data_IF_634567018913
#
_entry.id   IF_634567018913
#
_cell.length_a   1.000
_cell.length_b   1.000
_cell.length_c   1.000
_cell.angle_alpha   90.00
_cell.angle_beta   90.00
_cell.angle_gamma   90.00
#
_symmetry.space_group_name_H-M   'P 1'
#
loop_
_entity.id
_entity.type
_entity.pdbx_description
1 polymer ?
#
# COMPACT_ATOMS: atom_id res chain seq x y z
N UNK A 1 81.94 50.30 -24.72
CA UNK A 1 83.03 50.73 -23.30
C UNK A 1 82.81 50.14 -21.91
N UNK A 2 83.48 49.08 -21.88
CA UNK A 2 83.87 48.66 -19.94
C UNK A 2 82.15 48.33 -19.35
N UNK A 3 82.59 46.60 -19.61
CA UNK A 3 83.17 45.86 -18.55
C UNK A 3 82.62 46.18 -16.68
N UNK A 4 82.16 45.32 -16.31
CA UNK A 4 82.53 44.74 -15.17
C UNK A 4 81.30 44.11 -14.74
N UNK A 5 81.26 42.81 -14.54
CA UNK A 5 81.35 41.94 -13.17
C UNK A 5 81.76 42.17 -12.02
N UNK A 6 81.56 41.74 -10.53
CA UNK A 6 81.77 40.15 -10.18
C UNK A 6 80.34 39.87 -8.60
N UNK A 7 79.92 38.37 -9.05
CA UNK A 7 79.54 37.96 -8.51
C UNK A 7 79.99 38.23 -6.80
N UNK A 8 78.35 37.66 -5.73
CA UNK A 8 78.66 37.44 -4.60
C UNK A 8 77.31 36.27 -4.56
N UNK A 9 77.35 35.95 -3.81
CA UNK A 9 76.35 34.12 -3.77
C UNK A 9 76.09 34.42 -2.17
N UNK A 10 75.04 34.24 -1.74
CA UNK A 10 74.33 33.96 -0.67
C UNK A 10 72.92 32.94 -0.70
N UNK A 11 73.40 31.94 -0.08
CA UNK A 11 71.78 31.34 0.54
C UNK A 11 70.20 31.29 -0.07
N UNK A 12 70.25 29.98 -0.06
CA UNK A 12 69.14 29.72 -0.52
C UNK A 12 68.21 29.06 0.63
N UNK A 13 67.29 30.15 1.10
CA UNK A 13 65.82 29.50 2.19
C UNK A 13 64.71 28.89 0.83
N UNK A 14 64.85 27.76 0.92
CA UNK A 14 63.54 26.86 0.55
C UNK A 14 62.46 27.54 1.64
N UNK A 15 61.64 27.91 1.31
CA UNK A 15 59.94 27.88 2.30
C UNK A 15 59.98 27.24 1.94
N UNK A 16 59.11 26.25 2.67
CA UNK A 16 58.29 25.16 2.20
C UNK A 16 56.67 25.69 3.06
N UNK A 17 55.69 26.08 1.90
CA UNK A 17 54.39 26.11 1.56
C UNK A 17 53.66 25.05 2.37
N UNK A 18 53.30 24.93 3.33
CA UNK A 18 52.63 23.35 3.88
C UNK A 18 50.91 24.16 3.73
N UNK A 19 50.54 23.78 2.40
CA UNK A 19 49.07 23.76 2.59
C UNK A 19 48.34 23.00 3.01
N UNK A 20 47.81 23.44 4.26
CA UNK A 20 46.94 22.88 5.54
C UNK A 20 45.46 22.90 4.29
N UNK A 21 45.30 21.34 3.92
CA UNK A 21 44.25 20.91 3.45
C UNK A 21 43.02 21.13 4.88
N UNK A 22 42.33 22.08 5.07
CA UNK A 22 41.35 22.04 5.74
C UNK A 22 40.68 20.56 5.32
N UNK A 23 40.67 19.76 5.89
CA UNK A 23 39.79 18.53 5.70
C UNK A 23 38.44 19.00 6.57
N UNK A 24 37.31 19.53 5.07
CA UNK A 24 35.90 19.16 5.85
C UNK A 24 35.83 17.87 6.35
N UNK A 25 35.44 17.65 7.43
CA UNK A 25 34.74 16.57 7.71
C UNK A 25 33.60 16.80 7.38
N UNK A 26 32.97 15.88 6.45
CA UNK A 26 31.86 15.43 5.61
C UNK A 26 31.22 14.62 6.89
N UNK A 27 30.36 15.00 7.00
CA UNK A 27 29.34 14.13 7.19
C UNK A 27 29.71 13.10 6.82
N UNK A 28 29.54 11.81 7.79
CA UNK A 28 29.41 10.12 7.64
C UNK A 28 28.80 9.75 6.22
N UNK A 29 29.22 10.18 5.41
CA UNK A 29 28.20 9.60 4.00
C UNK A 29 28.69 8.58 3.75
N UNK A 30 27.23 7.41 3.21
CA UNK A 30 27.75 6.21 3.07
C UNK A 30 29.14 5.65 2.23
N UNK A 31 29.55 4.51 1.73
CA UNK A 31 29.99 4.11 1.25
C UNK A 31 29.64 3.99 -0.64
N UNK A 32 30.55 4.39 -1.46
CA UNK A 32 30.02 4.81 -2.99
C UNK A 32 29.07 3.19 -3.10
N UNK A 33 29.41 1.54 -3.04
CA UNK A 33 28.15 0.86 -3.15
C UNK A 33 27.10 0.28 -1.48
N UNK A 34 27.05 1.52 -1.34
CA UNK A 34 26.22 1.99 -0.15
C UNK A 34 24.88 2.13 -0.31
N UNK A 35 23.44 1.87 -0.16
CA UNK A 35 22.56 2.97 -0.07
C UNK A 35 22.68 3.86 1.01
N UNK A 36 21.99 4.81 1.08
CA UNK A 36 21.88 5.79 2.40
C UNK A 36 20.70 5.67 2.94
N UNK A 37 20.48 4.98 3.72
CA UNK A 37 18.75 5.54 4.27
C UNK A 37 19.02 6.73 5.43
N UNK A 38 17.90 7.40 5.54
CA UNK A 38 18.03 8.85 6.53
C UNK A 38 16.62 8.95 6.84
N UNK A 39 16.54 8.61 8.39
CA UNK A 39 15.36 9.15 9.07
C UNK A 39 15.58 10.65 9.77
N UNK A 40 14.29 11.40 9.44
CA UNK A 40 14.67 12.71 9.88
C UNK A 40 13.11 12.54 10.35
N UNK A 41 13.64 13.38 11.77
CA UNK A 41 12.80 13.40 12.57
C UNK A 41 12.45 14.87 13.02
N UNK A 42 11.26 15.63 12.63
CA UNK A 42 11.07 17.14 13.73
C UNK A 42 10.00 16.88 14.49
N UNK A 43 10.68 16.92 15.92
CA UNK A 43 9.76 16.61 17.02
C UNK A 43 8.95 17.84 17.24
N UNK A 44 7.36 17.63 17.96
CA UNK A 44 6.53 18.63 18.21
C UNK A 44 6.94 19.00 19.57
N UNK A 45 5.54 19.72 20.18
CA UNK A 45 5.56 20.25 21.77
C UNK A 45 5.84 18.86 22.84
N UNK A 46 5.54 17.66 22.32
CA UNK A 46 5.90 16.68 23.27
C UNK A 46 6.25 14.92 22.39
N UNK A 47 7.46 15.11 22.16
CA UNK A 47 8.65 15.19 22.05
C UNK A 47 8.58 13.29 22.35
N UNK A 48 8.30 13.25 23.81
CA UNK A 48 8.47 12.29 24.18
C UNK A 48 7.99 10.79 24.38
N UNK A 49 7.00 10.69 23.42
CA UNK A 49 5.52 9.87 22.80
C UNK A 49 6.02 9.33 21.65
N UNK A 50 7.25 9.84 20.71
CA UNK A 50 7.55 9.77 19.75
C UNK A 50 8.44 8.21 19.33
N UNK A 51 8.84 7.61 18.92
CA UNK A 51 9.25 6.43 19.00
C UNK A 51 9.25 5.87 17.81
N UNK A 52 10.41 5.00 16.89
CA UNK A 52 10.20 4.65 15.51
C UNK A 52 11.50 3.47 15.02
N UNK A 53 11.38 2.76 14.35
CA UNK A 53 12.22 1.22 14.18
C UNK A 53 12.01 1.42 12.76
N UNK A 54 13.27 0.91 12.45
CA UNK A 54 13.51 0.32 10.56
C UNK A 54 14.04 -0.95 10.96
N UNK A 55 13.19 -1.77 10.26
CA UNK A 55 13.20 -3.51 10.39
C UNK A 55 14.16 -3.93 8.78
N UNK A 56 15.01 -4.74 8.55
CA UNK A 56 15.31 -5.27 7.58
C UNK A 56 15.43 -6.46 7.33
N UNK A 57 14.96 -7.30 6.70
CA UNK A 57 14.44 -8.75 6.08
C UNK A 57 13.40 -9.47 7.93
N UNK A 58 12.74 -8.52 8.64
CA UNK A 58 12.13 -8.91 9.71
C UNK A 58 12.92 -8.41 11.21
N UNK A 59 14.32 -7.90 10.78
CA UNK A 59 15.53 -7.64 11.82
C UNK A 59 15.31 -6.42 12.28
N UNK A 60 14.91 -6.07 13.62
CA UNK A 60 15.28 -4.50 13.61
C UNK A 60 16.67 -4.26 13.69
N UNK A 61 16.87 -3.28 12.72
CA UNK A 61 18.59 -2.83 12.77
C UNK A 61 18.83 -1.54 12.79
N UNK A 62 17.89 -0.20 13.05
CA UNK A 62 18.00 0.85 13.53
C UNK A 62 16.64 1.32 14.39
N UNK A 63 16.81 2.24 15.58
CA UNK A 63 15.47 2.34 16.43
C UNK A 63 15.90 4.04 16.72
N UNK A 64 15.18 4.92 16.52
CA UNK A 64 15.25 6.44 17.70
C UNK A 64 13.96 6.66 18.33
N UNK A 65 13.96 7.57 19.60
CA UNK A 65 13.51 8.43 20.14
C UNK A 65 13.52 7.56 21.46
N UNK A 66 12.64 7.24 22.63
CA UNK A 66 11.69 8.77 22.87
C UNK A 66 12.77 9.98 22.74
N UNK A 67 12.17 10.89 22.61
CA UNK A 67 12.88 12.11 22.62
C UNK A 67 12.70 13.15 23.72
N UNK A 68 13.59 13.69 23.97
CA UNK A 68 13.58 14.55 25.35
C UNK A 68 13.39 16.22 24.75
N UNK A 69 13.81 17.03 23.84
CA UNK A 69 14.04 18.17 23.21
C UNK A 69 12.39 18.38 22.25
N UNK A 70 11.45 19.05 22.42
CA UNK A 70 10.57 19.64 21.51
C UNK A 70 10.78 20.73 20.32
N UNK A 71 10.50 20.45 19.29
CA UNK A 71 10.56 21.60 17.97
C UNK A 71 12.14 21.47 17.73
N UNK A 72 12.44 20.16 17.74
CA UNK A 72 14.15 19.84 17.70
C UNK A 72 13.70 18.72 16.13
N UNK A 73 15.02 18.71 15.46
CA UNK A 73 15.15 17.48 14.19
C UNK A 73 16.30 16.79 14.85
N UNK A 74 15.99 15.98 14.74
CA UNK A 74 17.12 14.30 14.62
C UNK A 74 16.89 13.86 13.41
N UNK A 75 18.08 13.16 13.28
CA UNK A 75 18.69 12.88 11.69
C UNK A 75 19.38 11.35 12.00
N UNK A 76 18.93 10.40 11.86
CA UNK A 76 19.66 8.90 11.75
C UNK A 76 20.01 9.04 10.33
N UNK A 77 21.12 7.96 10.43
CA UNK A 77 21.57 7.65 8.98
C UNK A 77 21.98 6.18 8.91
N UNK A 78 21.03 5.13 8.08
CA UNK A 78 21.69 3.60 8.24
C UNK A 78 22.39 3.41 6.42
N UNK A 79 23.44 2.56 6.74
CA UNK A 79 24.41 2.76 5.28
C UNK A 79 23.93 1.25 5.09
N UNK A 80 23.34 0.82 3.78
CA UNK A 80 22.94 -0.74 3.66
C UNK A 80 23.71 -0.67 2.72
N UNK A 81 24.29 -2.32 2.34
CA UNK A 81 25.12 -2.64 1.14
C UNK A 81 24.66 -2.64 0.47
N UNK A 82 24.94 -2.10 -0.87
CA UNK A 82 23.41 -2.44 -2.02
C UNK A 82 23.80 -4.24 -2.64
N UNK A 83 24.47 -4.94 -2.14
CA UNK A 83 24.28 -6.29 -2.18
C UNK A 83 23.05 -7.17 -1.76
N UNK A 84 22.77 -6.08 -0.85
CA UNK A 84 21.24 -6.58 0.14
C UNK A 84 20.20 -7.00 -0.16
N UNK A 85 19.68 -5.28 -1.08
CA UNK A 85 18.67 -5.90 -2.00
C UNK A 85 17.11 -5.96 -0.60
N UNK A 86 17.68 -5.13 0.47
CA UNK A 86 16.26 -5.78 1.51
C UNK A 86 15.18 -4.95 1.30
N UNK A 87 13.87 -6.02 1.87
CA UNK A 87 12.67 -5.21 2.16
C UNK A 87 12.68 -4.43 3.16
N UNK A 88 12.53 -2.93 3.07
CA UNK A 88 13.15 -2.10 4.06
C UNK A 88 11.38 -1.82 4.70
N UNK A 89 11.30 -2.28 6.07
CA UNK A 89 9.80 -1.51 6.93
C UNK A 89 10.30 -0.71 7.76
N UNK A 90 9.91 0.77 7.74
CA UNK A 90 9.82 1.81 8.85
C UNK A 90 8.58 2.06 9.19
N UNK A 91 8.26 2.30 10.75
CA UNK A 91 7.52 2.36 11.87
C UNK A 91 7.59 3.30 12.58
N UNK A 92 7.01 4.42 12.65
CA UNK A 92 7.08 5.69 13.55
C UNK A 92 5.76 5.00 14.52
N UNK A 93 5.53 5.44 16.16
CA UNK A 93 5.08 5.75 16.62
C UNK A 93 4.71 6.44 17.94
N UNK A 94 3.57 6.69 18.18
CA UNK A 94 2.63 8.31 19.42
C UNK A 94 2.53 7.11 20.61
N UNK A 95 2.80 7.07 21.51
CA UNK A 95 2.51 6.90 22.61
C UNK A 95 0.87 7.03 22.84
N UNK A 96 0.84 8.87 22.65
CA UNK A 96 -0.05 8.99 22.94
C UNK A 96 -1.72 8.69 22.13
N UNK A 97 -0.92 8.95 21.26
CA UNK A 97 -2.55 8.51 19.96
C UNK A 97 -2.92 9.61 19.01
N UNK A 98 -2.39 10.97 19.11
CA UNK A 98 -2.72 12.13 18.71
C UNK A 98 -1.52 12.29 17.07
N UNK A 99 -0.27 11.80 17.60
CA UNK A 99 0.49 12.02 16.29
C UNK A 99 1.46 12.50 16.92
N UNK A 100 2.14 13.86 15.60
CA UNK A 100 3.29 14.59 16.13
C UNK A 100 3.05 15.92 15.44
N UNK A 101 1.77 16.40 14.51
CA UNK A 101 0.81 17.18 14.57
C UNK A 101 -0.51 17.27 14.39
N UNK A 102 -1.03 17.72 14.22
CA UNK A 102 -1.14 19.67 14.29
C UNK A 102 -1.92 20.33 15.26
N UNK A 103 -2.12 20.11 15.93
CA UNK A 103 -2.51 20.38 17.57
C UNK A 103 -1.77 21.29 18.79
N UNK A 104 -0.43 20.55 18.63
CA UNK A 104 0.40 20.56 19.73
C UNK A 104 1.81 21.08 18.41
N UNK A 105 1.82 21.20 17.72
CA UNK A 105 3.10 21.76 17.14
C UNK A 105 3.12 21.01 15.44
N UNK A 106 4.17 21.19 14.88
CA UNK A 106 4.15 20.96 13.42
C UNK A 106 5.43 19.57 13.48
N UNK A 107 5.50 19.22 14.06
CA UNK A 107 6.16 17.55 14.49
C UNK A 107 5.82 16.64 12.59
N UNK A 108 6.90 16.25 12.51
CA UNK A 108 6.92 15.07 10.97
C UNK A 108 8.13 14.01 10.98
N UNK A 109 8.20 13.16 10.35
CA UNK A 109 8.84 12.09 9.87
C UNK A 109 9.28 12.39 8.52
N UNK A 110 10.61 12.34 8.27
CA UNK A 110 10.43 11.70 6.11
C UNK A 110 11.75 10.57 6.07
N UNK A 111 11.23 9.80 5.84
CA UNK A 111 12.20 9.10 5.50
C UNK A 111 12.74 8.85 3.81
N UNK A 112 13.91 8.78 3.82
CA UNK A 112 15.16 9.31 2.55
C UNK A 112 15.83 8.33 2.14
N UNK A 113 15.43 7.14 0.60
CA UNK A 113 16.38 5.99 0.57
C UNK A 113 16.86 6.83 -0.59
N UNK A 114 18.69 7.27 -0.84
CA UNK A 114 19.09 7.36 -1.69
C UNK A 114 19.07 8.93 -2.18
N UNK A 115 18.36 9.97 -1.41
CA UNK A 115 18.10 11.08 -1.64
C UNK A 115 16.27 11.53 -2.16
N UNK A 116 15.58 10.07 -2.05
CA UNK A 116 14.45 10.32 -3.05
C UNK A 116 13.43 9.73 -1.51
N UNK A 117 12.82 10.65 -1.67
CA UNK A 117 11.31 10.50 -0.03
C UNK A 117 10.73 9.22 -0.36
N UNK A 118 10.46 8.37 0.50
CA UNK A 118 9.97 7.16 0.19
C UNK A 118 8.91 7.21 1.52
N UNK A 119 8.93 8.02 2.83
CA UNK A 119 7.69 8.27 3.41
C UNK A 119 7.32 9.07 4.44
N UNK A 120 6.75 9.85 4.61
CA UNK A 120 6.76 11.31 5.13
C UNK A 120 5.09 11.66 5.94
N UNK A 121 5.46 12.04 6.67
CA UNK A 121 3.87 12.57 7.41
C UNK A 121 3.96 13.27 8.89
N UNK A 122 2.98 13.20 9.93
CA UNK A 122 3.12 13.95 11.23
C UNK A 122 1.42 13.87 11.97
N UNK A 123 0.96 13.90 10.84
CA UNK A 123 -0.41 13.98 11.10
C UNK A 123 -1.04 12.13 11.24
N UNK A 124 -1.42 11.47 12.15
CA UNK A 124 -1.38 9.94 12.46
C UNK A 124 -1.35 9.57 13.84
N UNK A 125 -2.41 8.73 14.49
CA UNK A 125 -2.47 8.56 16.06
C UNK A 125 -1.64 7.54 16.30
N UNK A 126 -1.92 6.06 16.64
CA UNK A 126 -0.68 5.74 17.30
C UNK A 126 0.97 5.12 16.46
N UNK A 127 0.36 5.15 14.98
CA UNK A 127 1.39 4.74 14.71
C UNK A 127 1.38 4.97 12.76
N UNK A 128 2.59 5.28 12.40
CA UNK A 128 2.44 5.38 10.67
C UNK A 128 3.56 4.51 10.27
N UNK A 129 3.56 4.56 8.98
CA UNK A 129 4.99 3.19 8.56
C UNK A 129 4.89 3.30 6.79
N UNK A 130 6.03 2.86 6.44
CA UNK A 130 6.04 2.42 4.85
C UNK A 130 6.81 1.51 5.13
N UNK A 131 6.43 0.31 4.22
CA UNK A 131 7.39 -0.40 3.09
C UNK A 131 7.64 -0.75 1.50
N UNK A 132 8.61 -0.53 1.55
CA UNK A 132 9.35 -0.03 0.29
C UNK A 132 11.04 -0.51 -0.15
N UNK A 133 11.54 0.10 -1.13
CA UNK A 133 12.56 -1.27 -1.78
C UNK A 133 12.54 -2.37 -1.53
N UNK A 134 11.29 -3.47 -1.92
CA UNK A 134 11.58 -4.48 -1.82
C UNK A 134 11.27 -5.09 -3.32
N UNK A 135 11.28 -6.58 -3.10
CA UNK A 135 11.72 -7.19 -4.49
C UNK A 135 10.48 -6.98 -5.51
N UNK A 136 10.39 -7.23 -6.90
CA UNK A 136 9.08 -6.80 -7.32
C UNK A 136 7.47 -8.22 -6.46
N UNK A 137 6.57 -7.50 -7.11
CA UNK A 137 5.60 -8.20 -6.17
C UNK A 137 5.55 -8.44 -4.91
N UNK A 138 6.65 -8.07 -3.73
CA UNK A 138 6.76 -8.06 -2.27
C UNK A 138 5.56 -7.01 -1.88
N UNK A 139 5.16 -6.07 -2.37
CA UNK A 139 4.15 -5.00 -2.01
C UNK A 139 3.56 -4.74 -2.96
N UNK A 140 2.12 -3.89 -2.90
CA UNK A 140 1.40 -3.26 -3.57
C UNK A 140 2.30 -2.18 -4.58
N UNK A 141 3.04 -1.88 -4.09
CA UNK A 141 3.67 -0.54 -4.87
C UNK A 141 4.59 -0.84 -5.87
N UNK A 142 5.47 -2.44 -5.66
CA UNK A 142 6.28 -3.07 -6.86
C UNK A 142 5.30 -4.13 -7.26
N UNK A 143 4.03 -3.68 -7.51
CA UNK A 143 3.00 -5.23 -7.63
C UNK A 143 3.51 -5.68 -9.46
N UNK A 144 3.55 -7.05 -9.40
CA UNK A 144 4.00 -7.52 -11.18
C UNK A 144 2.30 -6.91 -11.51
N UNK A 145 2.48 -6.46 -13.30
CA UNK A 145 1.45 -6.21 -13.87
C UNK A 145 0.93 -7.59 -15.04
N UNK A 146 0.27 -7.86 -14.52
CA UNK A 146 -0.65 -8.96 -15.40
C UNK A 146 -1.58 -8.28 -16.81
N UNK A 147 -1.48 -9.10 -17.96
CA UNK A 147 -1.78 -8.68 -19.16
C UNK A 147 -2.92 -10.04 -19.49
N UNK A 148 -3.38 -9.37 -20.62
CA UNK A 148 -3.96 -10.64 -21.57
C UNK A 148 -3.13 -11.73 -21.95
N UNK A 149 -1.83 -11.29 -22.10
CA UNK A 149 -0.73 -12.80 -22.22
C UNK A 149 -0.80 -13.25 -21.41
N UNK A 150 -1.22 -13.12 -19.79
CA UNK A 150 -0.99 -14.09 -18.59
C UNK A 150 -2.50 -14.91 -18.40
N UNK A 151 -3.33 -15.04 -19.06
CA UNK A 151 -3.93 -15.50 -19.23
C UNK A 151 -3.75 -17.64 -18.80
N UNK A 152 -4.37 -18.22 -18.18
CA UNK A 152 -3.90 -19.48 -17.83
C UNK A 152 -2.94 -19.44 -16.07
N UNK A 153 -2.39 -20.17 -16.11
CA UNK A 153 -1.14 -20.41 -14.97
C UNK A 153 -0.47 -19.64 -14.76
N UNK A 154 -0.68 -18.60 -14.30
CA UNK A 154 0.60 -17.22 -13.33
C UNK A 154 1.46 -18.09 -12.16
N UNK A 155 2.71 -18.01 -12.20
CA UNK A 155 3.32 -18.63 -10.49
C UNK A 155 3.64 -17.45 -9.90
N UNK A 156 3.51 -17.50 -8.86
CA UNK A 156 3.86 -17.04 -7.20
C UNK A 156 4.83 -18.00 -7.01
N UNK A 157 5.90 -16.37 -6.85
CA UNK A 157 7.17 -16.85 -6.25
C UNK A 157 7.81 -17.30 -4.77
N UNK A 158 6.60 -16.43 -3.94
CA UNK A 158 6.67 -16.49 -2.59
C UNK A 158 5.08 -16.95 -2.01
N UNK A 159 4.83 -17.21 -0.84
CA UNK A 159 3.70 -17.21 0.19
C UNK A 159 2.96 -16.15 0.13
N UNK A 160 3.51 -14.98 -0.25
CA UNK A 160 2.60 -13.34 -0.39
C UNK A 160 3.25 -12.69 -1.34
N UNK A 161 2.22 -12.02 -2.64
CA UNK A 161 2.63 -11.81 -3.76
C UNK A 161 1.66 -10.92 -4.33
N UNK A 162 2.20 -9.92 -5.09
CA UNK A 162 1.43 -8.84 -5.44
C UNK A 162 1.42 -8.67 -7.10
N UNK A 163 0.11 -8.15 -7.80
CA UNK A 163 0.13 -8.16 -8.84
C UNK A 163 -0.81 -7.04 -8.93
N UNK A 164 -0.81 -6.28 -10.40
CA UNK A 164 -1.51 -5.33 -10.56
C UNK A 164 -2.46 -6.14 -11.86
N UNK A 165 -4.02 -5.27 -12.17
CA UNK A 165 -4.46 -5.67 -13.54
C UNK A 165 -5.52 -4.63 -13.82
N UNK A 166 -5.23 -4.19 -15.51
CA UNK A 166 -6.07 -2.95 -15.45
C UNK A 166 -6.51 -3.96 -16.71
N UNK A 167 -7.94 -4.49 -16.83
CA UNK A 167 -8.94 -4.65 -18.24
C UNK A 167 -9.24 -3.61 -19.14
N UNK A 168 -8.63 -4.10 -20.52
CA UNK A 168 -9.18 -3.10 -21.52
C UNK A 168 -10.46 -3.44 -21.51
N UNK A 169 -11.76 -3.83 -21.00
CA UNK A 169 -13.25 -3.85 -21.46
C UNK A 169 -13.35 -4.72 -20.24
N UNK A 170 -14.55 -4.36 -20.24
CA UNK A 170 -15.32 -4.49 -18.97
C UNK A 170 -15.78 -6.07 -19.28
N UNK A 171 -15.48 -6.93 -17.90
CA UNK A 171 -15.80 -8.63 -18.21
C UNK A 171 -15.55 -9.16 -16.89
N UNK A 172 -16.08 -10.80 -16.69
CA UNK A 172 -15.83 -11.19 -15.66
C UNK A 172 -14.43 -11.91 -15.99
N UNK A 173 -13.58 -12.00 -15.00
CA UNK A 173 -12.12 -12.60 -14.74
C UNK A 173 -12.54 -13.44 -14.17
N UNK A 174 -11.90 -14.67 -13.65
CA UNK A 174 -11.58 -15.72 -13.01
C UNK A 174 -10.02 -15.58 -12.18
N UNK A 175 -10.04 -15.74 -11.01
CA UNK A 175 -8.68 -15.88 -10.50
C UNK A 175 -9.28 -17.47 -9.72
N UNK A 176 -8.00 -18.70 -9.21
CA UNK A 176 -8.60 -19.71 -8.87
C UNK A 176 -7.10 -20.40 -8.26
N UNK A 177 -7.14 -20.86 -7.17
CA UNK A 177 -5.49 -21.44 -6.70
C UNK A 177 -5.88 -23.16 -6.38
N UNK A 178 -7.22 -23.49 -7.06
CA UNK A 178 -7.65 -24.48 -6.95
C UNK A 178 -6.82 -25.57 -7.29
N UNK A 179 -6.76 -27.25 -6.37
CA UNK A 179 -5.90 -27.82 -6.36
C UNK A 179 -4.32 -27.65 -6.50
N UNK A 180 -4.29 -26.95 -5.98
CA UNK A 180 -2.54 -26.64 -5.71
C UNK A 180 -2.20 -27.36 -4.25
N UNK A 181 -3.31 -27.19 -3.36
CA UNK A 181 -2.80 -27.99 -2.36
C UNK A 181 -2.83 -27.25 -0.68
N UNK A 182 -2.64 -26.41 -1.15
CA UNK A 182 -2.48 -24.72 -0.20
C UNK A 182 -3.34 -24.05 0.37
N UNK A 183 -3.45 -23.93 1.62
CA UNK A 183 -4.26 -23.14 2.46
C UNK A 183 -4.19 -21.44 1.70
N UNK A 184 -5.24 -20.75 1.18
CA UNK A 184 -5.14 -19.78 -0.10
C UNK A 184 -5.91 -18.32 0.43
N UNK A 185 -5.54 -16.76 0.42
CA UNK A 185 -6.59 -16.07 0.26
C UNK A 185 -6.23 -15.21 -1.20
N UNK A 186 -7.01 -14.78 -1.65
CA UNK A 186 -7.17 -14.11 -2.74
C UNK A 186 -7.52 -12.94 -1.92
N UNK A 187 -7.27 -11.57 -2.11
CA UNK A 187 -7.78 -9.92 -1.62
C UNK A 187 -7.55 -9.61 -3.28
N UNK A 188 -8.26 -8.52 -3.32
CA UNK A 188 -8.74 -8.13 -4.70
C UNK A 188 -8.88 -6.27 -3.86
N UNK A 189 -7.96 -5.64 -4.49
CA UNK A 189 -8.10 -3.98 -4.10
C UNK A 189 -8.51 -3.00 -5.24
N UNK A 190 -8.97 -1.85 -5.42
CA UNK A 190 -9.07 -0.57 -6.19
C UNK A 190 -7.83 0.40 -5.93
N UNK A 191 -7.34 0.19 -5.21
CA UNK A 191 -6.32 1.17 -4.43
C UNK A 191 -4.82 0.29 -3.65
N UNK A 192 -3.42 0.96 -3.49
CA UNK A 192 -2.55 0.55 -2.79
C UNK A 192 -2.20 1.36 -2.07
N UNK A 193 -2.34 1.04 -0.69
CA UNK A 193 -2.12 1.43 0.76
C UNK A 193 -1.39 0.75 1.64
N UNK A 194 0.09 0.32 1.34
CA UNK A 194 0.67 -0.88 2.28
C UNK A 194 -0.03 -0.48 4.03
N UNK A 195 0.09 0.65 4.64
CA UNK A 195 -0.06 0.73 5.97
C UNK A 195 -1.42 -0.15 6.42
N UNK A 196 -2.51 -0.13 5.34
CA UNK A 196 -3.44 -0.61 6.01
C UNK A 196 -4.30 -1.93 5.48
N UNK A 197 -3.08 -2.61 4.79
CA UNK A 197 -2.94 -4.04 4.33
C UNK A 197 -2.56 -5.09 5.63
N UNK A 198 -3.85 -6.11 5.79
CA UNK A 198 -3.21 -7.06 6.70
C UNK A 198 -3.72 -8.28 6.10
N UNK A 199 -3.99 -9.39 7.21
CA UNK A 199 -4.39 -11.03 6.56
C UNK A 199 -5.51 -10.69 6.97
N UNK A 200 -6.43 -10.09 6.48
CA UNK A 200 -7.85 -9.71 6.97
C UNK A 200 -8.51 -8.99 5.47
N UNK A 201 -10.19 -9.18 5.64
CA UNK A 201 -10.80 -8.79 4.21
C UNK A 201 -11.51 -7.22 4.39
N UNK A 202 -10.43 -6.74 5.40
CA UNK A 202 -11.19 -5.09 5.53
C UNK A 202 -10.10 -4.61 4.32
N UNK A 203 -10.86 -3.83 3.83
CA UNK A 203 -10.44 -2.56 2.84
C UNK A 203 -10.79 -3.23 1.25
N UNK A 204 -11.08 -4.55 1.06
CA UNK A 204 -10.35 -5.45 0.30
C UNK A 204 -11.94 -5.31 -0.80
N UNK A 205 -11.96 -5.25 -1.95
CA UNK A 205 -13.38 -5.54 -2.74
C UNK A 205 -13.82 -6.82 -2.98
N UNK A 206 -13.03 -7.45 -3.15
CA UNK A 206 -13.14 -8.89 -3.64
C UNK A 206 -12.14 -9.65 -2.62
N UNK A 207 -12.65 -11.06 -1.46
CA UNK A 207 -11.85 -11.93 -0.79
C UNK A 207 -12.50 -13.09 -1.07
N UNK A 208 -11.54 -13.87 -0.67
CA UNK A 208 -12.08 -15.05 -0.54
C UNK A 208 -11.18 -15.90 0.18
N UNK A 209 -11.12 -16.87 1.35
CA UNK A 209 -10.49 -17.35 2.57
C UNK A 209 -11.14 -18.69 2.43
N UNK A 210 -11.81 -19.88 1.23
CA UNK A 210 -12.47 -21.06 1.79
C UNK A 210 -13.66 -21.16 1.11
N UNK A 211 -14.46 -19.97 0.34
CA UNK A 211 -15.84 -20.05 0.14
C UNK A 211 -15.85 -20.11 -1.16
N UNK A 212 -14.98 -19.88 -2.66
CA UNK A 212 -15.13 -20.14 -3.68
C UNK A 212 -15.48 -21.62 -4.43
N UNK A 213 -15.35 -22.97 -3.14
CA UNK A 213 -15.64 -24.08 -2.71
C UNK A 213 -14.98 -24.72 -3.80
N UNK A 214 -13.63 -24.81 -3.28
CA UNK A 214 -12.70 -25.80 -3.86
C UNK A 214 -12.27 -26.03 -2.81
N UNK A 215 -12.25 -25.63 -1.34
CA UNK A 215 -12.08 -26.38 -0.61
C UNK A 215 -10.98 -25.28 0.49
N UNK A 216 -9.82 -25.45 1.46
CA UNK A 216 -8.73 -24.48 1.80
C UNK A 216 -8.36 -23.54 0.83
N UNK A 217 -8.61 -23.92 -0.36
CA UNK A 217 -7.98 -22.86 -1.90
C UNK A 217 -9.16 -22.33 -1.94
N UNK A 218 -8.51 -20.58 -2.31
CA UNK A 218 -9.34 -19.49 -2.68
C UNK A 218 -9.71 -19.10 -4.52
N UNK A 219 -11.13 -18.68 -4.75
CA UNK A 219 -11.98 -19.09 -5.95
C UNK A 219 -12.71 -17.56 -5.96
N UNK A 220 -12.25 -16.90 -7.06
CA UNK A 220 -13.05 -15.90 -7.43
C UNK A 220 -13.01 -15.89 -9.07
N UNK A 221 -14.35 -15.41 -9.29
CA UNK A 221 -14.95 -15.06 -10.73
C UNK A 221 -15.82 -13.43 -10.36
N UNK A 222 -14.87 -12.38 -10.99
CA UNK A 222 -15.40 -11.06 -10.21
C UNK A 222 -15.45 -10.24 -11.55
N UNK A 223 -16.11 -9.40 -11.47
CA UNK A 223 -16.51 -8.43 -12.94
C UNK A 223 -15.53 -7.24 -12.08
N UNK A 224 -14.63 -7.18 -13.36
CA UNK A 224 -13.58 -5.91 -13.19
C UNK A 224 -14.10 -4.86 -14.55
N UNK A 225 -13.81 -3.42 -14.05
CA UNK A 225 -14.00 -2.25 -14.78
C UNK A 225 -12.84 -1.99 -16.01
N UNK A 226 -13.40 -1.39 -17.27
CA UNK A 226 -12.23 -1.31 -18.28
C UNK A 226 -11.53 0.01 -18.07
N UNK A 227 -10.22 0.16 -17.94
CA UNK A 227 -9.33 1.17 -17.17
C UNK A 227 -8.84 1.65 -16.19
N UNK A 228 -9.73 0.32 -15.29
CA UNK A 228 -9.60 0.87 -13.49
C UNK A 228 -8.50 -0.22 -13.42
N UNK A 229 -7.43 0.12 -12.43
CA UNK A 229 -6.13 -0.75 -12.19
C UNK A 229 -7.30 -1.37 -10.51
N UNK A 230 -6.78 -2.52 -10.60
CA UNK A 230 -7.04 -3.52 -9.40
C UNK A 230 -5.40 -3.73 -8.59
N UNK A 231 -5.35 -4.44 -7.80
CA UNK A 231 -4.06 -4.93 -6.79
C UNK A 231 -5.02 -6.01 -6.00
N UNK A 232 -4.03 -7.59 -6.97
CA UNK A 232 -4.34 -8.73 -6.87
C UNK A 232 -3.34 -9.06 -5.97
N UNK A 233 -3.78 -9.59 -4.69
CA UNK A 233 -3.05 -9.67 -3.72
C UNK A 233 -2.86 -11.67 -3.16
N UNK A 234 -2.47 -12.12 -3.86
CA UNK A 234 -2.25 -14.02 -2.82
C UNK A 234 -1.71 -13.61 -1.55
N UNK A 235 -1.77 -14.78 -1.00
CA UNK A 235 -1.66 -15.24 0.41
C UNK A 235 -1.26 -16.43 0.30
N UNK A 236 -0.56 -17.32 1.19
CA UNK A 236 -0.42 -18.69 1.61
C UNK A 236 0.13 -19.01 2.81
N UNK A 237 -1.09 -19.64 3.64
CA UNK A 237 -0.65 -19.66 4.87
C UNK A 237 -0.40 -21.29 5.52
N UNK A 238 -0.70 -22.16 4.42
CA UNK A 238 -0.28 -23.33 5.24
C UNK A 238 -0.06 -24.73 3.37
N UNK A 239 0.52 -25.60 3.75
CA UNK A 239 0.78 -26.47 2.56
C UNK A 239 1.84 -25.94 1.86
N UNK A 240 2.12 -26.49 0.77
CA UNK A 240 3.15 -26.31 -0.29
C UNK A 240 3.68 -25.53 -0.73
N UNK A 241 2.97 -24.33 -0.66
CA UNK A 241 2.58 -23.18 -1.66
C UNK A 241 3.42 -22.04 -0.53
N UNK A 242 5.15 -22.29 -0.63
CA UNK A 242 5.77 -21.78 0.36
C UNK A 242 7.01 -20.83 -0.70
N UNK A 243 7.07 -21.68 -1.67
CA UNK A 243 7.94 -20.82 -2.49
C UNK A 243 7.20 -21.37 -3.89
N UNK A 244 7.64 -20.85 -5.12
CA UNK A 244 7.22 -21.12 -6.92
C UNK A 244 5.93 -22.27 -6.56
N UNK A 245 4.94 -21.32 -6.78
CA UNK A 245 3.29 -22.18 -6.76
C UNK A 245 2.46 -21.18 -7.92
N UNK A 246 1.71 -22.66 -8.31
CA UNK A 246 0.71 -21.55 -9.69
C UNK A 246 -0.63 -21.60 -8.94
N UNK A 247 -1.36 -20.36 -9.61
CA UNK A 247 -2.66 -20.04 -9.49
C UNK A 247 -3.00 -19.73 -10.84
N UNK A 248 -3.99 -19.55 -11.31
CA UNK A 248 -5.16 -19.33 -12.73
C UNK A 248 -6.02 -18.04 -12.87
N UNK A 249 -5.50 -17.18 -13.76
CA UNK A 249 -5.85 -16.50 -14.01
C UNK A 249 -6.86 -16.38 -15.30
N UNK A 250 -8.35 -16.14 -15.39
CA UNK A 250 -8.89 -16.38 -16.73
C UNK A 250 -9.72 -15.17 -17.21
N UNK A 251 -9.79 -14.37 -18.13
CA UNK A 251 -10.93 -14.24 -18.85
C UNK A 251 -11.91 -15.35 -19.19
N UNK A 252 -13.43 -14.75 -18.61
CA UNK A 252 -14.30 -15.75 -18.84
C UNK A 252 -15.18 -15.74 -19.72
N UNK A 253 -15.32 -14.03 -19.99
CA UNK A 253 -16.42 -13.38 -20.75
C UNK A 253 -16.25 -11.88 -20.28
N UNK A 254 -17.57 -11.51 -21.12
CA UNK A 254 -18.28 -10.06 -20.89
C UNK A 254 -19.24 -10.41 -20.13
N UNK A 255 -19.69 -9.17 -18.58
CA UNK A 255 -21.16 -9.82 -17.72
C UNK A 255 -21.92 -10.32 -18.67
N UNK A 256 -22.27 -11.34 -18.47
CA UNK A 256 -23.88 -12.09 -19.36
C UNK A 256 -24.72 -12.17 -17.47
N UNK A 257 -26.04 -11.84 -18.16
CA UNK A 257 -26.80 -12.00 -17.30
C UNK A 257 -28.58 -11.55 -17.38
N UNK A 258 -29.58 -12.01 -16.83
CA UNK A 258 -30.98 -10.66 -17.37
C UNK A 258 -30.47 -9.44 -17.26
N UNK A 259 -30.92 -8.54 -18.24
CA UNK A 259 -30.52 -7.31 -18.64
C UNK A 259 -32.09 -6.44 -18.74
N UNK A 260 -33.17 -7.32 -18.27
CA UNK A 260 -34.61 -6.80 -18.43
C UNK A 260 -35.01 -6.73 -16.71
N UNK A 261 -34.63 -4.96 -16.42
CA UNK A 261 -35.14 -4.47 -14.96
C UNK A 261 -36.50 -5.00 -14.68
N UNK A 262 -37.25 -5.70 -15.45
CA UNK A 262 -38.78 -6.02 -14.65
C UNK A 262 -38.56 -7.34 -14.36
N UNK A 263 -37.67 -7.77 -14.72
CA UNK A 263 -36.99 -9.74 -14.04
C UNK A 263 -36.42 -9.28 -12.79
N UNK A 264 -36.92 -11.06 -11.99
CA UNK A 264 -36.57 -11.16 -10.50
C UNK A 264 -35.20 -11.66 -10.50
N UNK A 265 -34.34 -11.67 -11.59
CA UNK A 265 -32.90 -11.96 -11.50
C UNK A 265 -32.10 -10.93 -12.17
N UNK A 266 -33.23 -9.88 -12.16
CA UNK A 266 -31.89 -8.93 -13.03
C UNK A 266 -30.67 -8.34 -12.57
N UNK A 267 -29.48 -8.73 -13.34
CA UNK A 267 -28.35 -8.26 -13.02
C UNK A 267 -28.14 -6.37 -13.45
N UNK A 268 -27.99 -5.70 -12.87
CA UNK A 268 -27.55 -4.39 -13.19
C UNK A 268 -25.66 -4.73 -13.64
N UNK A 269 -25.44 -5.06 -13.56
CA UNK A 269 -23.69 -5.28 -13.95
C UNK A 269 -24.36 -6.26 -15.50
N UNK A 270 -24.94 -7.21 -15.97
CA UNK A 270 -24.84 -7.57 -16.88
C UNK A 270 -25.12 -6.64 -18.10
N UNK A 271 -23.84 -6.94 -19.58
CA UNK A 271 -24.16 -5.51 -20.42
C UNK A 271 -24.38 -7.04 -21.60
N UNK A 272 -24.78 -8.14 -21.51
CA UNK A 272 -25.42 -9.29 -22.51
C UNK A 272 -26.28 -10.07 -21.65
N UNK A 273 -27.54 -9.78 -22.70
CA UNK A 273 -28.65 -11.07 -22.01
C UNK A 273 -28.20 -12.44 -22.45
N UNK A 274 -28.32 -13.21 -21.39
CA UNK A 274 -28.06 -14.50 -21.93
C UNK A 274 -29.55 -15.42 -21.77
N UNK A 275 -30.96 -14.83 -21.55
CA UNK A 275 -31.88 -15.56 -21.68
C UNK A 275 -32.73 -16.31 -20.21
N UNK A 276 -31.70 -15.74 -19.80
CA UNK A 276 -32.26 -16.33 -18.02
C UNK A 276 -33.04 -15.78 -17.44
N UNK A 277 -33.47 -14.53 -18.29
CA UNK A 277 -34.61 -13.51 -17.19
C UNK A 277 -35.83 -14.66 -17.03
N UNK A 278 -36.04 -14.27 -15.56
CA UNK A 278 -37.21 -15.35 -14.74
C UNK A 278 -37.98 -13.67 -14.63
N UNK A 279 -39.55 -14.14 -14.56
CA UNK A 279 -40.55 -12.70 -14.60
C UNK A 279 -41.52 -13.31 -13.45
N UNK A 280 -42.18 -12.34 -12.62
CA UNK A 280 -43.25 -12.52 -11.97
C UNK A 280 -44.56 -13.40 -12.01
N UNK A 281 -44.41 -14.63 -11.61
CA UNK A 281 -45.53 -15.86 -11.83
C UNK A 281 -44.91 -16.92 -11.91
N UNK A 282 -43.57 -17.17 -12.40
CA UNK A 282 -42.71 -18.01 -12.77
C UNK A 282 -42.24 -18.78 -11.42
N UNK A 283 -42.05 -19.79 -11.20
CA UNK A 283 -41.72 -20.60 -9.86
C UNK A 283 -40.48 -20.53 -9.64
N UNK A 284 -39.58 -20.30 -10.58
CA UNK A 284 -37.93 -19.48 -9.91
C UNK A 284 -37.74 -18.35 -9.59
N UNK A 285 -38.96 -17.93 -9.55
CA UNK A 285 -39.26 -16.21 -8.69
C UNK A 285 -39.96 -16.18 -7.39
N UNK A 286 -39.34 -16.95 -6.83
CA UNK A 286 -39.08 -17.20 -5.25
C UNK A 286 -38.71 -16.88 -4.17
N UNK A 287 -37.83 -15.56 -4.50
CA UNK A 287 -36.85 -15.50 -4.07
C UNK A 287 -36.28 -14.14 -3.24
N UNK A 288 -36.06 -13.85 -2.07
CA UNK A 288 -36.04 -12.35 -1.93
C UNK A 288 -35.76 -11.35 -3.08
N UNK A 289 -35.74 -10.24 -3.21
CA UNK A 289 -35.97 -9.24 -3.86
C UNK A 289 -35.93 -8.04 -3.32
N UNK A 290 -34.50 -7.95 -3.06
CA UNK A 290 -34.05 -6.64 -2.54
C UNK A 290 -34.18 -5.25 -3.70
N UNK A 291 -34.41 -4.42 -3.49
CA UNK A 291 -34.39 -3.23 -3.61
C UNK A 291 -33.93 -2.10 -3.01
N UNK A 292 -32.91 -1.18 -3.46
CA UNK A 292 -32.37 0.10 -2.96
C UNK A 292 -33.89 1.19 -2.72
N UNK A 293 -34.12 1.53 -1.83
CA UNK A 293 -35.07 2.35 -1.53
C UNK A 293 -34.47 4.18 -1.99
N UNK A 294 -34.79 4.39 -3.56
CA UNK A 294 -34.46 5.43 -3.75
C UNK A 294 -34.08 6.75 -3.34
N UNK A 295 -35.41 7.17 -2.85
CA UNK A 295 -35.88 7.95 -2.22
C UNK A 295 -35.16 8.17 -0.42
N UNK A 296 -34.94 7.33 0.17
CA UNK A 296 -33.80 7.29 1.14
C UNK A 296 -32.73 7.83 0.89
N UNK A 297 -32.18 7.64 0.16
CA UNK A 297 -30.98 8.34 -0.37
C UNK A 297 -30.94 9.53 -0.19
N UNK A 298 -31.52 10.18 -1.66
CA UNK A 298 -31.71 11.48 -2.12
C UNK A 298 -32.59 12.16 -0.83
N UNK A 299 -33.08 11.75 0.25
CA UNK A 299 -33.21 12.53 1.11
C UNK A 299 -32.47 12.56 2.20
N UNK A 300 -31.74 12.00 2.35
CA UNK A 300 -31.19 11.68 3.42
C UNK A 300 -29.21 12.21 3.05
N UNK A 301 -29.40 12.64 1.75
CA UNK A 301 -27.80 12.75 1.05
C UNK A 301 -27.66 14.01 1.83
N UNK A 302 -26.14 14.29 2.76
CA UNK A 302 -25.87 15.47 3.36
C UNK A 302 -24.13 15.31 3.11
N UNK A 303 -23.32 16.71 3.31
CA UNK A 303 -22.13 16.44 3.48
C UNK A 303 -22.14 17.17 4.44
N UNK A 304 -21.00 16.46 5.28
CA UNK A 304 -20.07 16.49 6.31
C UNK A 304 -18.88 16.84 6.67
N UNK A 305 -18.46 17.68 7.26
CA UNK A 305 -16.78 17.42 7.68
C UNK A 305 -16.52 16.88 9.09
N UNK A 306 -16.33 15.94 8.78
CA UNK A 306 -15.84 15.24 10.42
C UNK A 306 -14.29 14.87 10.44
N UNK A 307 -13.98 15.36 11.59
CA UNK A 307 -12.38 14.88 12.26
C UNK A 307 -12.57 13.46 12.52
N UNK A 308 -11.76 12.96 12.24
CA UNK A 308 -11.07 11.41 12.27
C UNK A 308 -10.11 10.75 12.80
N UNK A 309 -9.81 10.23 13.52
CA UNK A 309 -8.60 10.07 14.40
C UNK A 309 -8.22 9.01 13.56
N UNK A 310 -6.83 8.17 13.85
CA UNK A 310 -6.85 7.40 13.29
C UNK A 310 -7.24 5.78 14.00
N UNK A 311 -7.42 5.83 15.38
CA UNK A 311 -8.09 5.21 15.90
C UNK A 311 -9.91 4.66 15.75
N UNK A 312 -10.13 6.14 15.24
CA UNK A 312 -11.84 5.85 14.78
C UNK A 312 -12.10 3.99 13.34
N UNK A 313 -12.54 3.52 13.87
CA UNK A 313 -12.84 2.54 13.71
C UNK A 313 -13.13 2.65 12.07
N UNK A 314 -13.70 3.54 11.74
CA UNK A 314 -13.74 4.37 10.02
C UNK A 314 -12.03 3.67 9.27
N UNK A 315 -10.95 4.48 10.31
CA UNK A 315 -9.65 4.02 9.80
C UNK A 315 -9.54 2.42 9.46
N UNK A 316 -9.54 2.05 10.73
CA UNK A 316 -9.19 0.40 11.01
C UNK A 316 -9.76 -0.13 9.90
N UNK A 317 -11.26 -0.02 9.70
CA UNK A 317 -12.08 -0.72 8.92
C UNK A 317 -11.90 -0.90 7.42
N UNK A 318 -11.21 0.20 7.51
CA UNK A 318 -10.61 0.37 5.70
C UNK A 318 -12.25 1.40 5.15
N UNK A 319 -12.52 2.00 5.85
CA UNK A 319 -13.68 2.26 5.56
C UNK A 319 -13.57 3.92 5.00
N UNK A 320 -12.41 4.80 5.27
CA UNK A 320 -11.75 6.48 5.03
C UNK A 320 -10.34 6.11 4.73
N UNK A 321 -9.90 6.88 3.83
CA UNK A 321 -8.61 6.76 3.74
C UNK A 321 -7.98 8.27 4.78
N UNK A 322 -7.45 8.04 5.76
CA UNK A 322 -6.54 8.45 6.41
C UNK A 322 -7.43 9.70 7.19
N UNK A 323 -6.57 10.62 7.88
CA UNK A 323 -6.77 11.47 9.24
C UNK A 323 -7.38 12.88 9.20
N UNK A 324 -7.94 13.05 10.50
CA UNK A 324 -8.50 14.89 10.43
C UNK A 324 -9.32 15.22 9.50
N UNK A 325 -9.46 16.34 9.01
CA UNK A 325 -10.74 17.12 8.55
C UNK A 325 -11.59 16.42 7.00
N UNK A 326 -12.13 15.16 7.13
CA UNK A 326 -12.65 14.65 5.98
C UNK A 326 -13.90 15.24 5.88
N UNK A 327 -14.10 15.46 4.25
CA UNK A 327 -15.43 16.03 3.80
C UNK A 327 -16.11 14.82 3.44
N UNK A 328 -17.24 14.45 3.73
CA UNK A 328 -17.88 12.89 3.70
C UNK A 328 -19.21 13.75 3.03
N UNK A 329 -19.74 12.61 2.48
CA UNK A 329 -21.24 12.46 1.60
C UNK A 329 -21.68 11.20 2.01
N UNK A 330 -22.54 11.73 3.22
CA UNK A 330 -23.43 11.15 4.27
C UNK A 330 -24.68 10.69 3.60
N UNK A 331 -25.03 9.04 3.45
CA UNK A 331 -26.72 8.77 2.95
C UNK A 331 -27.01 7.78 3.75
N UNK A 332 -28.57 7.54 3.68
CA UNK A 332 -28.93 6.15 4.25
C UNK A 332 -29.24 5.57 2.93
N UNK A 333 -28.41 4.54 3.08
CA UNK A 333 -29.23 3.20 2.34
C UNK A 333 -29.98 2.36 2.77
N UNK A 334 -31.21 2.10 2.26
CA UNK A 334 -32.32 1.04 2.56
C UNK A 334 -32.86 0.40 1.84
N UNK A 335 -32.09 -1.12 2.17
CA UNK A 335 -32.55 -2.21 1.57
C UNK A 335 -34.37 -2.88 1.59
N UNK A 336 -35.29 -2.89 0.71
CA UNK A 336 -36.06 -3.59 1.02
C UNK A 336 -35.98 -4.80 0.22
N UNK A 337 -36.48 -5.97 0.91
CA UNK A 337 -37.25 -7.17 0.35
C UNK A 337 -38.81 -6.87 -0.37
N UNK A 338 -38.75 -6.78 -1.42
CA UNK A 338 -40.17 -6.78 -2.10
C UNK A 338 -40.33 -8.11 -2.83
N UNK A 339 -39.99 -9.04 -2.38
CA UNK A 339 -39.92 -10.59 -2.90
C UNK A 339 -40.61 -11.07 -2.00
N UNK A 340 -41.16 -12.60 -2.38
CA UNK A 340 -41.82 -13.29 -1.53
C UNK A 340 -41.02 -14.62 -1.17
N UNK A 341 -41.68 -14.39 0.86
CA UNK A 341 -40.07 -14.78 1.25
C UNK A 341 -40.56 -16.86 1.57
#
# INVERSE_FOLDING_TARGET
>A
MNLLHPCKTVSALCATLVLWTLSFDAFAQCEADESTLIVDILTDSYPGETSWEVTLDGAVVLTGGPYDEGDAVYADTLCIPASDEPCIQFEIFDSFGDGMCCGYGEGQYVVTLDGQTMASGGDFGESAGAIFACAQGETCNDAIPLTSADYGTVTSPSSSFWYTFTPEGNGMYSFSSCGNGCDTRLYIYDYCQMGNFDDTNEGSIYFDDNQGGCGEEAQLTVLLEAGVTYWVRWASFDGPCTTDWGWEFDFVGPPTGCTDPEACNYSPMAELDNGSCVYPGDPECNGPDLIVVEDAIINSLSTEVMQVNESDCYIDEGCLNGYGARELVRFTTHIKNIGDL
#
